data_IF_100767724349
#
_entry.id   IF_100767724349
#
_cell.length_a   1.000
_cell.length_b   1.000
_cell.length_c   1.000
_cell.angle_alpha   90.00
_cell.angle_beta   90.00
_cell.angle_gamma   90.00
#
_symmetry.space_group_name_H-M   'P 1'
#
loop_
_entity.id
_entity.type
_entity.pdbx_description
1 polymer ?
#
# COMPACT_ATOMS: atom_id res chain seq x y z
N UNK A 1 -13.37 -11.99 2.85
CA UNK A 1 -13.06 -10.63 3.00
C UNK A 1 -12.31 -10.41 2.25
N UNK A 2 -12.05 -9.03 1.72
CA UNK A 2 -10.79 -8.68 0.88
C UNK A 2 -10.03 -8.76 1.79
N UNK A 3 -8.06 -9.10 1.23
CA UNK A 3 -7.14 -9.03 1.93
C UNK A 3 -6.21 -7.81 2.02
N UNK A 4 -6.15 -6.67 2.69
CA UNK A 4 -5.00 -5.54 2.66
C UNK A 4 -3.90 -6.58 2.95
N UNK A 5 -2.51 -5.73 2.75
CA UNK A 5 -1.61 -5.83 2.90
C UNK A 5 -1.11 -4.42 3.28
N UNK A 6 -0.18 -3.95 4.14
CA UNK A 6 -0.08 -2.58 4.65
C UNK A 6 1.61 -2.98 5.04
N UNK A 7 2.11 -2.06 4.66
CA UNK A 7 4.04 -2.27 4.59
C UNK A 7 4.08 -0.85 4.86
N UNK A 8 5.05 -0.78 6.22
CA UNK A 8 5.65 0.71 6.55
C UNK A 8 6.05 0.67 7.95
N UNK A 9 7.51 1.16 8.00
CA UNK A 9 8.27 0.76 9.53
C UNK A 9 7.63 1.56 10.42
N UNK A 10 7.01 2.51 10.50
CA UNK A 10 6.32 3.23 11.10
C UNK A 10 4.87 2.77 12.26
N UNK A 11 5.31 1.34 13.20
CA UNK A 11 4.36 0.49 13.51
C UNK A 11 3.18 1.43 13.75
N UNK A 12 3.08 2.59 14.64
CA UNK A 12 1.74 3.30 14.87
C UNK A 12 1.09 3.48 13.94
N UNK A 13 1.40 3.77 12.39
CA UNK A 13 0.69 4.35 11.16
C UNK A 13 0.05 3.04 10.94
N UNK A 14 0.58 1.94 10.89
CA UNK A 14 0.32 0.39 10.63
C UNK A 14 -0.87 0.31 11.51
N UNK A 15 -0.70 0.12 12.84
CA UNK A 15 -1.96 -0.19 13.98
C UNK A 15 -2.80 0.22 13.77
N UNK A 16 -2.97 1.68 13.40
CA UNK A 16 -3.85 2.72 13.26
C UNK A 16 -4.54 2.25 11.66
N UNK A 17 -3.78 1.90 10.46
CA UNK A 17 -4.61 1.49 9.56
C UNK A 17 -5.25 0.18 9.82
N UNK A 18 -4.24 -0.63 10.18
CA UNK A 18 -4.84 -1.85 10.87
C UNK A 18 -6.72 -1.88 11.46
N UNK A 19 -6.30 -1.19 12.94
CA UNK A 19 -7.57 -0.87 13.27
C UNK A 19 -9.08 -0.41 12.45
N UNK A 20 -8.51 1.01 11.80
CA UNK A 20 -9.26 1.35 10.97
C UNK A 20 -10.00 0.18 9.82
N UNK A 21 -9.32 -0.39 9.33
CA UNK A 21 -9.79 -1.40 7.59
C UNK A 21 -10.20 -2.65 8.78
N UNK A 22 -9.96 -2.89 9.56
CA UNK A 22 -10.14 -4.56 10.22
C UNK A 22 -12.21 -3.91 10.47
N UNK A 23 -12.37 -2.93 11.17
CA UNK A 23 -13.44 -2.20 11.36
C UNK A 23 -14.33 -2.06 10.09
N UNK A 24 -13.56 -1.91 8.96
CA UNK A 24 -14.36 -2.29 7.99
C UNK A 24 -15.11 -3.16 6.67
N UNK A 25 -14.51 -4.53 8.17
CA UNK A 25 -14.94 -5.93 7.16
C UNK A 25 -13.45 -6.08 6.32
N UNK A 26 -12.17 -5.47 6.58
CA UNK A 26 -11.23 -6.41 5.72
C UNK A 26 -10.60 -7.35 6.43
N UNK A 27 -9.62 -8.08 5.98
CA UNK A 27 -8.51 -8.37 6.43
C UNK A 27 -7.15 -8.48 6.10
N UNK A 28 -6.32 -7.94 7.73
CA UNK A 28 -5.24 -6.91 7.14
C UNK A 28 -4.06 -7.71 7.82
N UNK A 29 -2.78 -7.83 6.54
CA UNK A 29 -1.60 -8.38 6.60
C UNK A 29 -0.89 -7.29 7.22
N UNK A 30 0.45 -7.16 7.86
CA UNK A 30 1.81 -6.48 8.22
C UNK A 30 2.75 -6.62 7.86
N UNK A 31 3.69 -5.79 7.77
CA UNK A 31 4.66 -5.94 7.47
C UNK A 31 5.83 -4.59 7.76
N UNK A 32 6.63 -4.42 8.60
CA UNK A 32 7.45 -3.10 9.08
C UNK A 32 8.60 -3.17 8.57
N UNK A 33 8.61 -3.56 7.29
CA UNK A 33 10.01 -2.89 6.00
C UNK A 33 9.65 -3.82 5.33
N UNK A 34 10.55 -3.43 3.71
CA UNK A 34 10.61 -4.03 2.51
C UNK A 34 10.37 -5.20 2.18
N UNK A 35 11.16 -5.69 2.77
CA UNK A 35 11.80 -7.34 2.45
C UNK A 35 10.41 -8.08 2.61
N UNK A 36 10.32 -8.11 4.15
CA UNK A 36 8.98 -8.96 4.69
C UNK A 36 7.40 -8.17 3.48
N UNK A 37 7.45 -7.30 3.66
CA UNK A 37 6.40 -6.80 2.62
C UNK A 37 6.69 -7.24 1.16
N UNK A 38 7.56 -7.64 0.85
CA UNK A 38 7.31 -7.66 -0.68
C UNK A 38 7.28 -9.30 -0.52
N UNK A 39 7.27 -9.90 0.34
CA UNK A 39 7.51 -11.72 0.65
C UNK A 39 6.19 -11.83 0.78
N UNK A 40 5.56 -11.17 1.78
CA UNK A 40 4.21 -11.29 1.93
C UNK A 40 2.91 -11.23 0.71
N UNK A 41 3.64 -10.45 -0.05
CA UNK A 41 2.83 -9.91 -1.46
C UNK A 41 2.76 -10.94 -1.85
N UNK A 42 3.72 -11.55 -2.41
CA UNK A 42 4.11 -12.93 -3.05
C UNK A 42 2.97 -14.10 -2.48
N UNK A 43 3.23 -14.38 -1.18
CA UNK A 43 2.31 -15.41 -0.46
C UNK A 43 0.85 -15.41 -0.18
N UNK A 44 0.58 -13.95 -0.14
CA UNK A 44 -1.06 -14.31 0.46
C UNK A 44 -1.75 -13.36 -0.73
N UNK A 45 -0.87 -12.79 -1.56
CA UNK A 45 -1.72 -12.36 -2.96
C UNK A 45 -2.58 -11.52 -2.52
N UNK A 46 -2.19 -10.19 -1.99
CA UNK A 46 -3.21 -9.29 -1.16
C UNK A 46 -4.62 -8.67 -2.58
N UNK A 47 -5.56 -8.31 -1.91
CA UNK A 47 -6.66 -7.51 -2.51
C UNK A 47 -6.28 -5.67 -2.98
N UNK A 48 -5.07 -5.41 -2.19
CA UNK A 48 -4.67 -4.18 -2.17
C UNK A 48 -3.61 -4.15 -1.37
N UNK A 49 -2.64 -3.22 -1.93
CA UNK A 49 -1.30 -3.22 -1.03
C UNK A 49 -1.51 -1.41 -0.80
N UNK A 50 -1.14 -0.87 1.04
CA UNK A 50 -0.83 0.47 0.95
C UNK A 50 0.57 -0.13 1.00
N UNK A 51 1.11 0.99 0.77
CA UNK A 51 2.54 0.56 1.19
C UNK A 51 3.70 2.22 1.50
N UNK A 52 4.35 2.54 2.31
CA UNK A 52 5.30 3.54 2.29
C UNK A 52 6.21 3.41 1.51
N UNK A 53 7.12 4.76 1.25
CA UNK A 53 8.10 4.36 0.27
C UNK A 53 9.65 4.44 0.84
N UNK A 54 9.32 5.10 2.20
CA UNK A 54 10.86 5.63 2.51
C UNK A 54 10.76 4.72 3.66
N UNK A 55 11.30 3.19 3.55
CA UNK A 55 11.70 2.34 4.25
C UNK A 55 13.30 1.85 3.95
N UNK A 56 13.81 1.41 4.96
CA UNK A 56 15.13 0.68 5.29
C UNK A 56 15.52 -0.27 3.98
N UNK A 57 16.45 -0.39 3.03
CA UNK A 57 16.79 -1.39 2.53
C UNK A 57 16.23 -1.51 0.95
N UNK A 58 15.18 -1.79 1.08
CA UNK A 58 14.17 -1.31 0.27
C UNK A 58 13.02 -0.55 0.43
N UNK A 59 12.96 0.40 -0.42
CA UNK A 59 12.03 1.31 -0.35
C UNK A 59 11.03 0.77 -1.25
N UNK A 60 9.38 1.34 -0.95
CA UNK A 60 8.52 1.30 -1.77
C UNK A 60 7.88 1.22 -3.24
N UNK A 61 8.69 2.61 -3.58
CA UNK A 61 8.78 2.40 -5.28
C UNK A 61 9.84 1.14 -6.14
N UNK A 62 10.43 0.62 -5.23
CA UNK A 62 11.59 -0.63 -5.67
C UNK A 62 10.37 -1.70 -5.49
N UNK A 63 9.47 -2.00 -4.20
CA UNK A 63 8.40 -2.79 -4.58
C UNK A 63 7.40 -2.78 -5.10
N UNK A 64 6.73 -1.60 -5.49
CA UNK A 64 5.55 -1.36 -6.61
C UNK A 64 6.23 -1.67 -7.57
N UNK A 65 7.17 -1.41 -8.03
CA UNK A 65 7.98 -1.76 -9.87
C UNK A 65 7.77 -2.98 -10.19
N UNK A 66 8.47 -3.64 -8.82
CA UNK A 66 8.62 -5.70 -8.99
C UNK A 66 7.11 -6.38 -8.71
N UNK A 67 6.68 -5.67 -8.69
CA UNK A 67 4.45 -6.23 -8.31
C UNK A 67 4.30 -5.68 -9.57
N UNK A 68 4.23 -4.69 -10.03
CA UNK A 68 3.30 -4.11 -11.16
C UNK A 68 3.95 -4.49 -12.46
N UNK A 69 5.52 -4.74 -12.32
CA UNK A 69 5.74 -5.32 -13.80
C UNK A 69 5.98 -7.05 -13.31
N UNK A 70 5.69 -7.66 -13.16
CA UNK A 70 5.08 -9.23 -12.58
C UNK A 70 3.36 -9.31 -13.24
N UNK A 71 3.60 -10.48 -13.78
CA UNK A 71 2.02 -10.81 -14.74
C UNK A 71 1.21 -11.33 -13.52
N UNK A 72 1.53 -11.70 -12.89
CA UNK A 72 0.90 -12.21 -11.16
C UNK A 72 0.41 -11.14 -10.65
N UNK A 73 0.89 -10.36 -10.67
CA UNK A 73 0.86 -9.41 -9.19
C UNK A 73 0.66 -7.84 -9.64
N UNK A 74 0.28 -7.38 -10.99
CA UNK A 74 0.17 -6.35 -12.30
C UNK A 74 -1.22 -5.77 -11.63
N UNK A 75 -1.90 -6.22 -11.46
CA UNK A 75 -3.48 -5.98 -11.09
C UNK A 75 -3.54 -5.62 -10.14
N UNK A 76 -2.85 -6.01 -8.49
CA UNK A 76 -3.28 -5.61 -7.33
C UNK A 76 -2.80 -3.83 -7.41
N UNK A 77 -4.01 -3.44 -6.95
CA UNK A 77 -3.55 -1.91 -6.57
C UNK A 77 -2.80 -1.51 -5.26
N UNK A 78 -1.82 -0.52 -5.80
CA UNK A 78 -1.13 -0.44 -4.81
C UNK A 78 -0.89 0.87 -4.03
N UNK A 79 -1.41 1.59 -3.61
CA UNK A 79 -1.40 2.63 -2.74
C UNK A 79 -0.85 3.69 -1.68
N UNK A 80 0.64 4.39 -2.70
CA UNK A 80 1.54 4.66 -1.93
C UNK A 80 1.43 6.14 -0.81
N UNK A 81 1.38 6.06 0.48
CA UNK A 81 1.34 6.35 1.57
C UNK A 81 2.66 6.64 2.54
N UNK A 82 3.29 8.33 1.81
CA UNK A 82 4.25 8.52 2.18
C UNK A 82 4.69 9.76 2.72
N UNK A 83 5.50 10.24 3.39
CA UNK A 83 6.10 11.35 4.06
C UNK A 83 7.00 12.17 2.75
N UNK A 84 7.09 11.66 1.35
CA UNK A 84 7.59 12.18 -0.32
C UNK A 84 6.56 12.53 -0.51
N UNK A 85 6.48 14.22 -0.56
CA UNK A 85 5.60 14.87 -0.76
C UNK A 85 5.47 16.15 -2.38
N UNK A 86 6.91 15.50 -2.88
CA UNK A 86 7.51 16.36 -4.08
C UNK A 86 6.93 16.03 -5.05
N UNK A 87 6.63 16.40 -6.51
CA UNK A 87 5.70 16.56 -7.72
C UNK A 87 6.94 15.20 -8.70
N UNK A 88 8.40 15.39 -8.04
CA UNK A 88 8.99 14.21 -9.39
C UNK A 88 8.75 13.07 -8.22
N UNK A 89 8.34 13.25 -6.40
CA UNK A 89 8.39 11.21 -6.15
C UNK A 89 7.10 10.82 -6.59
N UNK A 90 6.20 11.98 -6.56
CA UNK A 90 4.66 11.29 -6.97
C UNK A 90 4.90 10.84 -8.30
N UNK A 91 5.63 11.51 -9.32
CA UNK A 91 6.10 11.14 -10.56
C UNK A 91 6.46 9.41 -10.64
N UNK A 92 7.43 9.51 -9.77
CA UNK A 92 7.96 8.00 -9.19
C UNK A 92 7.31 7.14 -9.48
N UNK A 93 6.06 7.06 -8.69
CA UNK A 93 5.47 7.04 -8.00
C UNK A 93 4.56 6.05 -9.37
N UNK A 94 4.17 7.20 -10.06
CA UNK A 94 3.38 6.93 -11.21
C UNK A 94 4.32 5.82 -12.02
N UNK A 95 5.35 6.23 -12.37
CA UNK A 95 6.44 5.39 -13.25
C UNK A 95 6.41 3.86 -12.67
N UNK A 96 6.29 3.88 -11.13
CA UNK A 96 6.68 2.70 -10.55
C UNK A 96 5.55 2.02 -10.80
N UNK A 97 4.87 2.19 -10.97
CA UNK A 97 2.85 1.72 -11.19
C UNK A 97 2.13 1.76 -10.25
N UNK A 98 2.42 2.83 -9.40
CA UNK A 98 1.52 2.93 -8.13
C UNK A 98 -0.03 3.90 -8.80
N UNK A 99 -1.28 3.07 -7.95
CA UNK A 99 -2.01 3.72 -8.63
C UNK A 99 -3.11 4.51 -7.91
N UNK A 100 -2.37 4.77 -6.76
CA UNK A 100 -3.21 5.99 -6.01
C UNK A 100 -1.93 7.21 -5.01
N UNK A 101 -1.74 8.23 -4.56
CA UNK A 101 -0.19 8.64 -3.91
C UNK A 101 -1.08 9.43 -3.20
N UNK A 102 -0.66 9.10 -1.67
CA UNK A 102 -1.24 9.83 -0.43
C UNK A 102 -0.37 10.93 0.04
N UNK A 103 -0.33 11.69 1.08
CA UNK A 103 1.11 12.23 1.23
C UNK A 103 0.98 12.70 2.87
N UNK A 104 1.38 11.78 3.87
CA UNK A 104 1.73 12.22 5.29
C UNK A 104 2.08 13.64 5.73
N UNK A 105 1.33 14.05 6.88
CA UNK A 105 0.15 13.49 7.59
C UNK A 105 -1.09 13.23 6.54
N UNK A 106 -1.86 12.70 6.81
CA UNK A 106 -3.23 12.33 6.44
C UNK A 106 -4.15 12.07 7.05
N UNK A 107 -5.52 11.65 6.63
CA UNK A 107 -6.79 11.58 7.31
C UNK A 107 -6.86 10.09 6.75
N UNK A 108 -7.19 9.38 8.32
CA UNK A 108 -7.73 7.41 8.01
C UNK A 108 -8.99 7.75 7.38
N UNK A 109 -9.60 8.46 7.27
CA UNK A 109 -11.01 8.08 7.01
C UNK A 109 -10.51 8.21 5.28
N UNK A 110 -9.81 9.06 4.83
CA UNK A 110 -9.68 9.10 3.27
C UNK A 110 -9.01 8.32 2.58
N UNK A 111 -8.08 7.45 3.61
CA UNK A 111 -7.19 6.04 3.38
C UNK A 111 -8.26 5.26 3.28
N UNK A 112 -9.46 4.93 4.26
CA UNK A 112 -10.32 4.25 4.12
C UNK A 112 -11.32 4.30 2.70
N UNK A 113 -11.52 5.82 2.16
CA UNK A 113 -12.87 5.83 1.04
C UNK A 113 -11.53 5.77 -0.07
N UNK A 114 -10.57 5.54 -0.01
CA UNK A 114 -9.78 5.18 -1.09
C UNK A 114 -9.49 3.76 -1.42
N UNK A 115 -9.47 2.68 -0.40
CA UNK A 115 -9.44 1.41 -0.12
C UNK A 115 -10.51 1.10 -0.90
N UNK A 116 -11.66 1.39 -0.47
CA UNK A 116 -13.31 1.33 -0.91
C UNK A 116 -13.85 1.40 -2.10
N UNK A 117 -13.20 2.51 -2.73
CA UNK A 117 -12.72 3.03 -4.03
C UNK A 117 -12.20 1.98 -5.02
N UNK A 118 -10.90 1.39 -4.54
CA UNK A 118 -10.25 0.61 -5.30
C UNK A 118 -11.13 -1.09 -5.09
N UNK A 119 -11.69 -1.43 -3.85
CA UNK A 119 -11.87 -2.73 -3.37
C UNK A 119 -13.65 -3.40 -3.49
N UNK A 120 -14.31 -1.79 -3.48
CA UNK A 120 -16.02 -1.67 -3.37
C UNK A 120 -16.57 -1.55 -4.51
N UNK A 121 -15.46 -0.69 -5.01
CA UNK A 121 -16.24 -0.37 -6.67
C UNK A 121 -16.53 -1.23 -6.95
N UNK A 122 -18.24 -1.59 -7.20
CA UNK A 122 -18.70 -2.30 -8.20
C UNK A 122 -19.01 -2.15 -9.64
N UNK A 123 -18.40 -2.84 -10.37
CA UNK A 123 -19.32 -3.02 -11.95
C UNK A 123 -20.63 -3.03 -11.58
#
# INVERSE_FOLDING_TARGET
>A
MKKILIVDDEQDIVESLKFVLENCNYTCYCAYNGEDGLKLAREIIPDLIILDVMMPRINGFKISRLLKFDSKYKNIPILMVTARSQEEDKLIGEETGADEYITKPFDLDDVVKTVQKYLDSDK
#
